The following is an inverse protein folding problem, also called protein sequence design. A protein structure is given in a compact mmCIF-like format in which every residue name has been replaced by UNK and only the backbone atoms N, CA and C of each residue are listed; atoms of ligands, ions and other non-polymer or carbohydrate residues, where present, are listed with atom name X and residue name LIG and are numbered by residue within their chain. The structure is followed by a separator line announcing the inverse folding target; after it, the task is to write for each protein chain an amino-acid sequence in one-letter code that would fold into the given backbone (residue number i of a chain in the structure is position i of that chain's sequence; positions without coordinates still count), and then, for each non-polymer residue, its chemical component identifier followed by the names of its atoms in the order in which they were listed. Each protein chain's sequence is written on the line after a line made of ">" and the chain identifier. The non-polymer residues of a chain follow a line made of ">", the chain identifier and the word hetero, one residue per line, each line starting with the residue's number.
data_IF_554222754685
#
_entry.id   IF_554222754685
#
_cell.length_a   1.000
_cell.length_b   1.000
_cell.length_c   1.000
_cell.angle_alpha   90.00
_cell.angle_beta   90.00
_cell.angle_gamma   90.00
#
_symmetry.space_group_name_H-M   'P 1'
#
loop_
_entity.id
_entity.type
_entity.pdbx_description
1 polymer ?
#
# COMPACT_ATOMS: atom_id res chain seq x y z
N UNK A 1 -6.53 -5.66 20.27
CA UNK A 1 -5.01 -4.98 20.00
C UNK A 1 -4.08 -5.93 20.44
N UNK A 2 -2.64 -5.78 20.14
CA UNK A 2 -1.86 -7.06 20.22
C UNK A 2 -1.94 -6.92 22.31
N UNK A 3 -1.71 -7.90 23.07
CA UNK A 3 -1.06 -8.16 24.71
C UNK A 3 0.21 -7.37 24.74
N UNK A 4 0.80 -7.28 25.70
CA UNK A 4 1.76 -6.25 26.33
C UNK A 4 3.38 -7.40 25.78
N UNK A 5 2.92 -8.61 25.46
CA UNK A 5 4.00 -9.74 25.30
C UNK A 5 4.24 -9.63 23.85
N UNK A 6 3.25 -9.55 22.92
CA UNK A 6 3.14 -9.40 21.46
C UNK A 6 4.13 -7.87 21.28
N UNK A 7 3.14 -6.98 21.96
CA UNK A 7 4.15 -5.67 21.48
C UNK A 7 5.29 -5.38 22.22
N UNK A 8 5.61 -6.06 23.77
CA UNK A 8 7.13 -6.31 23.84
C UNK A 8 7.90 -6.71 22.94
N UNK A 9 7.85 -8.12 21.91
CA UNK A 9 8.61 -8.96 21.09
C UNK A 9 8.62 -7.58 19.72
N UNK A 10 7.74 -7.55 19.27
CA UNK A 10 7.73 -6.56 18.11
C UNK A 10 8.41 -5.10 17.98
N UNK A 11 8.03 -4.65 19.70
CA UNK A 11 9.10 -3.10 19.68
C UNK A 11 10.40 -3.59 19.79
N UNK A 12 11.13 -4.77 20.07
CA UNK A 12 12.66 -4.91 19.96
C UNK A 12 12.43 -5.20 18.96
N UNK A 13 11.94 -5.86 17.97
CA UNK A 13 12.36 -6.24 16.85
C UNK A 13 12.24 -5.00 15.40
N UNK A 14 11.74 -3.97 15.78
CA UNK A 14 10.87 -2.72 14.99
C UNK A 14 11.50 -1.47 15.53
N UNK A 15 12.94 -1.55 16.32
CA UNK A 15 13.54 -0.38 16.58
C UNK A 15 13.71 0.84 17.56
N UNK A 16 12.31 -0.54 18.55
CA UNK A 16 12.39 -0.16 20.16
C UNK A 16 13.63 -0.27 20.56
N UNK A 17 13.77 0.26 21.93
CA UNK A 17 14.79 0.32 22.88
C UNK A 17 14.69 -0.33 24.64
N UNK A 18 13.59 -1.40 24.50
CA UNK A 18 13.00 -2.07 26.05
C UNK A 18 13.82 -1.89 27.25
N UNK A 19 15.34 -2.62 26.79
CA UNK A 19 16.68 -2.56 27.78
C UNK A 19 17.44 -0.97 28.43
N UNK A 20 16.79 -0.19 27.37
CA UNK A 20 17.55 1.28 27.71
C UNK A 20 17.14 1.28 29.48
N UNK A 21 18.06 1.38 30.15
CA UNK A 21 18.36 2.26 31.40
C UNK A 21 17.94 3.48 31.73
N UNK A 22 17.07 3.66 32.62
CA UNK A 22 16.22 4.15 32.99
C UNK A 22 15.08 5.20 32.53
N UNK A 23 14.35 3.78 31.42
CA UNK A 23 12.73 4.09 31.24
C UNK A 23 11.71 3.86 32.62
N UNK A 24 11.00 3.98 32.68
CA UNK A 24 9.82 4.16 33.16
C UNK A 24 8.71 2.97 33.20
N UNK A 25 8.77 2.47 31.56
CA UNK A 25 7.93 1.20 31.61
C UNK A 25 9.16 0.75 29.91
N UNK A 26 9.08 -0.56 30.04
CA UNK A 26 10.03 -0.98 28.45
C UNK A 26 9.60 -0.54 27.44
N UNK A 27 8.31 -0.12 27.29
CA UNK A 27 7.47 -0.20 25.68
C UNK A 27 7.30 1.95 25.81
N UNK A 28 8.24 2.86 26.72
CA UNK A 28 8.24 3.79 26.79
C UNK A 28 8.93 4.16 25.10
N UNK A 29 7.97 5.02 24.27
CA UNK A 29 8.89 5.32 22.96
C UNK A 29 9.90 6.47 23.19
N UNK A 30 10.83 6.56 22.28
CA UNK A 30 11.84 7.51 22.00
C UNK A 30 11.07 8.39 21.60
N UNK A 31 11.17 9.77 22.03
CA UNK A 31 10.68 10.92 20.90
C UNK A 31 11.99 11.75 20.47
N UNK A 32 13.02 11.93 21.43
CA UNK A 32 14.07 12.63 20.83
C UNK A 32 15.42 11.99 21.15
N UNK A 33 16.47 11.64 20.72
CA UNK A 33 17.58 10.59 20.61
C UNK A 33 18.34 12.01 20.84
N UNK A 34 19.15 12.60 22.16
CA UNK A 34 20.24 12.73 22.48
C UNK A 34 21.46 12.50 21.09
N UNK A 35 22.13 13.81 20.90
CA UNK A 35 23.18 13.81 19.85
C UNK A 35 24.47 12.79 20.21
N UNK A 36 24.72 12.07 19.38
CA UNK A 36 25.85 11.19 19.20
C UNK A 36 27.27 11.79 18.38
N UNK A 37 28.32 11.02 18.91
CA UNK A 37 29.37 11.37 17.74
C UNK A 37 29.23 10.38 16.47
N UNK A 38 29.43 11.17 15.16
CA UNK A 38 29.31 10.25 13.91
C UNK A 38 27.48 10.70 13.35
N UNK A 39 26.61 10.85 14.04
CA UNK A 39 25.35 10.64 13.78
C UNK A 39 25.23 12.53 13.79
N UNK A 40 23.78 12.67 12.83
CA UNK A 40 23.34 14.32 12.24
C UNK A 40 22.93 14.33 13.55
N UNK A 41 22.48 15.79 13.79
CA UNK A 41 21.65 16.44 14.82
C UNK A 41 21.40 17.82 15.07
N UNK A 42 20.22 17.94 15.17
CA UNK A 42 19.81 19.93 14.91
C UNK A 42 19.44 20.37 16.73
N UNK A 43 19.28 21.38 16.82
CA UNK A 43 19.41 22.10 18.07
C UNK A 43 17.75 21.99 18.63
N UNK A 44 17.92 22.01 19.74
CA UNK A 44 16.41 21.60 20.57
C UNK A 44 16.42 21.78 21.78
N UNK A 45 15.18 22.83 22.64
CA UNK A 45 15.41 23.29 23.74
C UNK A 45 16.20 22.33 24.95
N UNK A 46 15.54 20.97 24.87
CA UNK A 46 16.09 19.83 25.74
C UNK A 46 17.41 19.33 24.99
N UNK A 47 18.04 20.12 23.94
CA UNK A 47 19.50 19.52 23.79
C UNK A 47 19.27 19.46 22.58
N UNK A 48 21.02 19.00 21.94
CA UNK A 48 20.93 18.62 20.53
C UNK A 48 21.06 17.46 20.58
N UNK A 49 20.10 16.84 19.26
CA UNK A 49 19.80 15.52 19.17
C UNK A 49 18.80 15.37 18.06
N UNK A 50 18.12 14.32 17.62
CA UNK A 50 17.16 13.76 16.28
C UNK A 50 15.91 13.38 16.65
N UNK A 51 15.13 13.36 15.91
CA UNK A 51 13.78 13.00 16.46
C UNK A 51 13.64 11.69 16.57
N UNK A 52 12.63 11.03 17.05
CA UNK A 52 12.32 9.46 17.33
C UNK A 52 11.31 9.11 15.81
N UNK A 53 11.40 8.03 15.40
CA UNK A 53 10.64 7.74 14.28
C UNK A 53 9.15 8.00 14.04
N UNK A 54 8.37 7.56 15.62
CA UNK A 54 6.85 7.22 15.40
C UNK A 54 6.75 9.12 15.64
N UNK A 55 7.25 10.17 16.41
CA UNK A 55 6.61 11.49 16.77
C UNK A 55 6.93 12.17 15.01
N UNK A 56 7.99 11.81 14.25
CA UNK A 56 8.07 12.46 13.08
C UNK A 56 6.52 12.39 12.27
N UNK A 57 6.06 11.59 12.20
CA UNK A 57 4.76 10.97 11.48
C UNK A 57 3.88 11.52 11.86
N UNK A 58 3.63 11.61 13.51
CA UNK A 58 2.80 12.41 14.31
C UNK A 58 3.13 13.87 13.78
N UNK A 59 4.05 14.42 14.18
CA UNK A 59 4.50 15.92 13.84
C UNK A 59 3.68 16.44 12.75
N UNK A 60 4.15 15.61 11.33
CA UNK A 60 4.11 15.86 10.09
C UNK A 60 2.34 15.92 10.00
N UNK A 61 1.79 14.91 10.73
CA UNK A 61 0.18 14.60 10.31
C UNK A 61 -0.21 16.01 10.75
N UNK A 62 0.06 16.09 11.89
CA UNK A 62 -0.90 17.47 12.70
C UNK A 62 -0.38 18.58 11.76
N UNK A 63 0.78 18.91 11.53
CA UNK A 63 1.47 19.88 11.05
C UNK A 63 0.44 20.60 9.25
N UNK A 64 -0.28 19.53 9.08
CA UNK A 64 -0.35 19.31 7.61
C UNK A 64 -1.99 19.13 6.96
N UNK A 65 -2.17 18.34 7.80
CA UNK A 65 -4.06 17.74 7.95
C UNK A 65 -4.29 18.50 9.17
N UNK A 66 -4.13 18.51 10.65
CA UNK A 66 -5.13 18.74 11.60
C UNK A 66 -5.43 17.57 12.05
N UNK A 67 -6.48 18.16 13.32
CA UNK A 67 -7.19 16.96 13.81
C UNK A 67 -8.25 17.07 12.99
N UNK A 68 -8.70 15.45 12.80
CA UNK A 68 -9.85 15.15 11.82
C UNK A 68 -9.25 14.32 10.97
N UNK A 69 -8.04 13.70 10.46
CA UNK A 69 -7.01 13.11 9.75
C UNK A 69 -8.24 11.59 9.77
N UNK A 70 -8.82 11.27 8.05
CA UNK A 70 -10.05 9.96 8.14
C UNK A 70 -8.83 8.65 7.57
N UNK A 71 -7.75 8.95 7.25
CA UNK A 71 -7.21 7.84 6.85
C UNK A 71 -5.52 7.60 7.34
N UNK A 72 -4.70 6.78 8.38
CA UNK A 72 -3.59 6.52 8.35
C UNK A 72 -3.50 5.45 7.96
N UNK A 73 -2.40 5.10 6.87
CA UNK A 73 -2.14 4.51 6.30
C UNK A 73 -0.90 4.00 5.80
N UNK A 74 -0.49 2.21 5.97
CA UNK A 74 0.90 2.08 5.75
C UNK A 74 1.05 0.47 5.56
N UNK A 75 2.01 -0.19 5.90
CA UNK A 75 2.20 -1.61 5.73
C UNK A 75 1.95 -2.22 7.04
N UNK A 76 1.08 -3.73 7.50
CA UNK A 76 0.76 -4.12 8.03
C UNK A 76 2.32 -4.62 9.36
N UNK A 77 3.02 -4.24 8.65
CA UNK A 77 4.26 -3.94 9.71
C UNK A 77 4.51 -2.74 10.74
N UNK A 78 3.76 -1.82 10.41
CA UNK A 78 3.39 -0.29 10.91
C UNK A 78 2.32 -0.46 11.94
N UNK A 79 1.46 -1.49 11.59
CA UNK A 79 -0.11 -1.35 12.80
C UNK A 79 0.69 -1.06 14.39
N UNK A 80 2.09 -1.93 14.51
CA UNK A 80 2.64 -1.57 16.09
C UNK A 80 4.63 -1.76 15.53
N UNK A 81 5.41 -1.00 16.09
CA UNK A 81 4.87 -0.23 17.19
C UNK A 81 4.82 1.42 16.59
N UNK A 82 4.68 1.57 14.76
CA UNK A 82 4.72 2.46 14.43
C UNK A 82 3.54 3.55 14.39
N UNK A 83 2.58 2.75 14.01
CA UNK A 83 1.50 3.65 14.21
C UNK A 83 0.56 3.59 15.16
N UNK A 84 0.71 3.16 16.09
CA UNK A 84 0.55 3.22 17.85
C UNK A 84 1.20 4.21 18.74
N UNK A 85 1.96 4.05 18.26
CA UNK A 85 2.88 5.71 19.09
C UNK A 85 2.75 6.63 17.97
N UNK A 86 2.86 6.68 17.10
CA UNK A 86 2.49 8.03 16.21
C UNK A 86 0.71 8.69 16.49
N UNK A 87 -0.24 7.52 16.59
CA UNK A 87 -1.68 7.82 16.99
C UNK A 87 -1.45 8.66 18.63
N UNK A 88 -0.86 7.46 19.86
CA UNK A 88 -0.79 7.97 21.00
C UNK A 88 -0.06 9.37 21.05
N UNK A 89 1.06 9.75 20.31
CA UNK A 89 1.27 11.13 20.73
C UNK A 89 0.48 12.24 20.02
N UNK A 90 -0.05 11.69 19.44
CA UNK A 90 -1.27 12.86 18.16
C UNK A 90 -2.39 13.10 19.15
N UNK A 91 -2.56 12.12 20.01
CA UNK A 91 -3.72 11.90 20.87
C UNK A 91 -3.80 12.78 21.99
N UNK A 92 -2.87 12.06 22.83
CA UNK A 92 -2.00 12.88 24.43
C UNK A 92 -1.62 14.67 23.99
N UNK A 93 -1.60 14.90 22.54
CA UNK A 93 -0.78 16.58 22.71
C UNK A 93 -2.10 17.11 22.01
N UNK A 94 -3.30 16.44 21.63
CA UNK A 94 -4.27 17.26 20.98
C UNK A 94 -5.61 17.17 21.75
N UNK A 95 -5.76 16.50 22.52
CA UNK A 95 -6.82 15.59 23.51
C UNK A 95 -7.43 15.43 22.71
N UNK A 96 -7.59 14.75 21.17
CA UNK A 96 -8.40 14.24 20.02
C UNK A 96 -9.16 12.56 20.69
N UNK A 97 -9.94 12.20 20.80
CA UNK A 97 -10.17 10.32 20.99
C UNK A 97 -9.57 9.55 20.31
N UNK A 98 -8.90 9.98 18.74
CA UNK A 98 -8.69 9.09 17.80
C UNK A 98 -7.76 9.80 16.95
N UNK A 99 -6.68 9.22 16.51
CA UNK A 99 -5.86 10.28 15.58
C UNK A 99 -6.10 10.36 14.04
N UNK A 100 -6.69 9.30 13.85
CA UNK A 100 -7.47 8.74 12.64
C UNK A 100 -8.40 7.81 12.80
N UNK A 101 -9.69 8.32 11.49
CA UNK A 101 -10.62 7.91 11.90
C UNK A 101 -10.80 6.03 11.18
N UNK A 102 -10.06 5.79 10.07
CA UNK A 102 -9.88 4.11 9.36
C UNK A 102 -8.38 4.38 9.62
N UNK A 103 -7.89 3.33 10.57
CA UNK A 103 -5.81 2.63 9.94
C UNK A 103 -6.20 1.74 9.06
N UNK A 104 -5.27 1.42 8.06
CA UNK A 104 -5.51 1.00 6.76
C UNK A 104 -4.54 0.51 6.65
N UNK A 105 -4.01 -1.07 6.42
CA UNK A 105 -2.74 -1.64 6.29
C UNK A 105 -2.79 -2.87 4.74
N UNK A 106 -2.17 -2.78 4.08
CA UNK A 106 -1.33 -3.64 3.29
C UNK A 106 -0.72 -4.65 3.60
N UNK A 107 -1.01 -5.61 2.81
CA UNK A 107 -0.34 -7.41 3.07
C UNK A 107 1.28 -7.14 2.64
N UNK A 108 1.78 -8.07 3.24
CA UNK A 108 3.40 -7.88 3.04
C UNK A 108 3.68 -8.93 1.59
N UNK A 109 4.27 -8.16 0.63
CA UNK A 109 4.71 -8.51 -0.53
C UNK A 109 6.05 -9.75 -0.02
N UNK A 110 6.24 -10.97 -0.44
CA UNK A 110 7.45 -12.03 -0.35
C UNK A 110 7.69 -12.06 -1.80
N UNK A 111 8.75 -12.93 -1.62
CA UNK A 111 9.49 -13.02 -3.19
C UNK A 111 9.52 -14.70 -3.22
N UNK A 112 9.07 -15.31 -3.87
CA UNK A 112 9.56 -16.77 -4.29
C UNK A 112 8.81 -17.42 -2.85
N UNK A 113 8.17 -17.68 -2.10
CA UNK A 113 8.01 -18.38 -1.01
C UNK A 113 8.58 -17.38 0.26
N UNK A 114 9.63 -16.94 0.09
CA UNK A 114 10.27 -15.95 1.11
C UNK A 114 9.87 -14.47 1.53
N UNK A 115 10.29 -14.25 2.36
CA UNK A 115 10.78 -12.62 3.04
C UNK A 115 11.69 -12.37 2.08
N UNK A 116 11.21 -10.53 1.29
CA UNK A 116 12.11 -10.62 0.84
C UNK A 116 13.21 -9.43 1.64
N UNK A 117 14.40 -9.60 1.48
CA UNK A 117 15.32 -8.89 1.93
C UNK A 117 16.24 -8.37 1.31
N UNK A 118 16.87 -7.28 1.48
CA UNK A 118 17.93 -6.87 0.81
C UNK A 118 19.37 -8.13 0.85
N UNK A 119 19.86 -8.61 2.04
CA UNK A 119 20.68 -9.57 3.07
C UNK A 119 20.39 -10.58 1.82
N UNK A 120 19.03 -10.95 1.39
CA UNK A 120 19.49 -12.22 0.70
C UNK A 120 19.64 -12.35 -0.82
N UNK A 121 20.07 -10.83 -1.55
CA UNK A 121 19.86 -10.70 -3.12
C UNK A 121 18.53 -10.66 -3.86
N UNK A 122 17.46 -11.13 -3.19
CA UNK A 122 16.24 -11.33 -3.51
C UNK A 122 15.26 -10.18 -3.93
N UNK A 123 15.30 -9.00 -3.87
CA UNK A 123 14.89 -7.99 -4.20
C UNK A 123 14.20 -7.56 -5.54
N UNK A 124 13.53 -7.92 -6.01
CA UNK A 124 12.86 -7.22 -7.37
C UNK A 124 12.94 -6.11 -7.34
N UNK A 125 13.54 -4.81 -7.83
CA UNK A 125 13.12 -3.58 -7.29
C UNK A 125 12.37 -2.90 -8.66
N UNK A 126 11.62 -2.34 -8.60
CA UNK A 126 10.73 -1.46 -9.82
C UNK A 126 11.96 -1.21 -10.68
N UNK A 127 12.59 -0.08 -10.52
CA UNK A 127 13.79 -0.25 -11.32
C UNK A 127 14.52 -1.34 -12.28
N UNK A 128 14.54 -2.39 -11.36
CA UNK A 128 15.19 -3.82 -12.72
C UNK A 128 13.94 -3.73 -13.76
N UNK A 129 12.74 -3.87 -13.42
CA UNK A 129 11.76 -4.20 -14.27
C UNK A 129 11.25 -3.40 -15.20
N UNK A 130 11.58 -2.43 -14.80
CA UNK A 130 11.33 -1.09 -16.28
C UNK A 130 12.92 -1.49 -16.83
N UNK A 131 14.19 -1.25 -16.31
CA UNK A 131 15.43 -1.30 -17.04
C UNK A 131 15.04 -2.86 -18.11
N UNK A 132 14.45 -3.88 -17.48
CA UNK A 132 14.27 -4.95 -18.27
C UNK A 132 13.36 -5.14 -19.20
N UNK A 133 12.28 -3.43 -19.35
CA UNK A 133 11.63 -3.25 -20.72
C UNK A 133 10.06 -3.91 -20.12
N UNK A 134 9.85 -4.74 -18.68
CA UNK A 134 8.63 -4.60 -18.75
C UNK A 134 7.82 -3.21 -18.11
N UNK A 135 6.19 -3.32 -18.62
CA UNK A 135 5.51 -2.42 -18.95
C UNK A 135 5.00 -2.11 -17.37
N UNK A 136 5.11 -0.83 -16.89
CA UNK A 136 4.40 -0.46 -15.63
C UNK A 136 2.99 -0.77 -15.47
N UNK A 137 2.10 -1.17 -16.47
CA UNK A 137 1.24 -1.61 -16.41
C UNK A 137 0.98 -3.03 -16.01
N UNK A 138 1.53 -3.48 -16.35
CA UNK A 138 1.62 -5.16 -15.85
C UNK A 138 2.28 -5.48 -14.20
N UNK A 139 3.05 -4.62 -13.90
CA UNK A 139 3.44 -4.15 -12.69
C UNK A 139 2.23 -4.16 -12.19
N UNK A 140 1.58 -3.14 -11.90
CA UNK A 140 0.18 -2.77 -11.44
C UNK A 140 -0.56 -3.83 -11.20
N UNK A 141 -1.04 -4.41 -12.30
CA UNK A 141 -2.01 -5.78 -12.66
C UNK A 141 -1.43 -6.81 -11.88
N UNK A 142 -0.34 -7.43 -11.85
CA UNK A 142 -0.03 -8.01 -11.12
C UNK A 142 -0.16 -7.78 -9.51
N UNK A 143 0.27 -6.61 -8.80
CA UNK A 143 -0.34 -6.20 -7.76
C UNK A 143 -1.10 -6.09 -7.02
N UNK A 144 -2.28 -5.77 -8.02
CA UNK A 144 -3.57 -5.46 -8.08
C UNK A 144 -4.42 -7.02 -8.08
N UNK A 145 -3.69 -8.14 -8.36
CA UNK A 145 -4.02 -9.30 -9.09
C UNK A 145 -4.75 -9.85 -7.20
N UNK A 146 -4.58 -9.85 -6.38
CA UNK A 146 -4.71 -10.32 -4.54
C UNK A 146 -5.18 -8.83 -4.28
N UNK A 147 -6.04 -9.22 -3.30
CA UNK A 147 -6.78 -8.50 -2.63
C UNK A 147 -5.68 -7.75 -1.44
N UNK A 148 -5.79 -6.36 -1.48
CA UNK A 148 -4.58 -4.95 -0.70
C UNK A 148 -4.11 -5.89 0.54
N UNK A 149 -5.14 -6.66 1.33
CA UNK A 149 -4.85 -7.01 3.14
C UNK A 149 -4.12 -7.98 2.78
N UNK A 150 -4.40 -8.98 1.87
CA UNK A 150 -3.20 -10.30 1.72
C UNK A 150 -2.04 -10.02 1.52
N UNK A 151 -1.28 -11.28 2.57
CA UNK A 151 0.45 -11.34 1.99
C UNK A 151 0.19 -12.12 0.96
N UNK A 152 1.37 -12.15 -0.01
CA UNK A 152 1.36 -12.34 -0.88
C UNK A 152 2.68 -12.66 -1.54
N UNK A 153 3.14 -13.69 -2.60
CA UNK A 153 4.33 -13.72 -3.27
C UNK A 153 4.49 -13.20 -4.51
N UNK A 154 5.35 -12.28 -5.10
CA UNK A 154 5.66 -12.08 -6.15
C UNK A 154 6.57 -12.84 -6.86
N UNK A 155 6.24 -13.48 -8.02
CA UNK A 155 7.25 -13.88 -8.91
C UNK A 155 6.78 -13.80 -10.22
N UNK A 156 7.42 -14.38 -11.09
CA UNK A 156 7.74 -14.24 -12.49
C UNK A 156 6.34 -15.02 -13.01
N UNK A 157 5.64 -15.76 -12.56
CA UNK A 157 4.47 -16.65 -13.26
C UNK A 157 3.41 -15.15 -12.80
N UNK A 158 3.13 -14.62 -11.97
CA UNK A 158 2.55 -13.08 -11.66
C UNK A 158 2.10 -11.82 -12.54
N UNK A 159 3.75 -12.03 -13.24
CA UNK A 159 4.44 -11.48 -14.22
C UNK A 159 3.50 -11.18 -15.11
N UNK A 160 3.93 -12.80 -15.38
CA UNK A 160 3.56 -13.26 -16.68
C UNK A 160 2.26 -12.94 -16.84
N UNK A 161 1.52 -13.62 -16.02
CA UNK A 161 -0.07 -13.51 -15.94
C UNK A 161 -0.31 -12.08 -16.36
N UNK A 162 -0.15 -11.25 -15.42
CA UNK A 162 -0.49 -9.80 -15.54
C UNK A 162 -0.19 -8.86 -16.75
N UNK A 163 0.82 -9.56 -17.47
CA UNK A 163 1.23 -8.98 -19.25
C UNK A 163 0.07 -9.35 -19.92
N UNK A 164 -0.29 -11.07 -20.04
CA UNK A 164 -1.41 -12.08 -20.76
C UNK A 164 -2.54 -11.11 -20.53
N UNK A 165 -3.14 -10.48 -19.30
CA UNK A 165 -4.24 -10.01 -19.15
C UNK A 165 -3.77 -8.37 -20.07
N UNK A 166 -2.77 -7.86 -19.49
CA UNK A 166 -2.86 -6.59 -19.93
C UNK A 166 -2.43 -6.35 -21.53
N UNK A 167 -2.27 -7.49 -22.22
CA UNK A 167 -2.19 -7.62 -24.16
C UNK A 167 -3.52 -7.97 -24.09
N UNK A 168 -4.45 -9.07 -23.75
CA UNK A 168 -6.02 -9.07 -23.55
C UNK A 168 -6.57 -8.08 -23.78
N UNK A 169 -7.13 -6.82 -23.14
CA UNK A 169 -7.45 -5.61 -22.24
C UNK A 169 -7.07 -4.66 -22.95
N UNK A 170 -5.86 -4.64 -23.92
CA UNK A 170 -5.27 -3.76 -24.81
C UNK A 170 -6.04 -4.19 -26.50
N UNK A 171 -6.31 -5.27 -26.87
CA UNK A 171 -6.61 -6.00 -28.05
C UNK A 171 -8.43 -5.47 -27.77
N UNK A 172 -9.43 -6.11 -26.39
CA UNK A 172 -10.33 -5.89 -26.20
C UNK A 172 -10.58 -4.17 -26.88
N UNK A 173 -9.91 -3.19 -25.95
CA UNK A 173 -10.36 -1.74 -26.13
C UNK A 173 -9.88 -1.03 -26.96
N UNK A 174 -8.86 -2.14 -28.13
CA UNK A 174 -8.72 -1.20 -29.47
C UNK A 174 -9.82 -2.11 -31.18
N UNK A 175 -10.86 -2.58 -30.01
CA UNK A 175 -11.87 -2.81 -30.99
C UNK A 175 -12.75 -1.53 -31.68
N UNK A 176 -13.40 -1.46 -32.66
CA UNK A 176 -14.21 -0.38 -33.07
C UNK A 176 -15.48 -0.64 -32.51
N UNK A 177 -16.32 -1.69 -32.10
CA UNK A 177 -17.30 -1.65 -31.24
C UNK A 177 -17.40 -2.99 -30.26
N UNK A 178 -18.24 -2.73 -29.25
CA UNK A 178 -18.13 -3.83 -28.25
C UNK A 178 -19.78 -4.06 -27.83
N UNK A 179 -19.78 -4.68 -26.49
CA UNK A 179 -21.23 -4.88 -25.72
C UNK A 179 -21.33 -3.71 -25.03
N UNK A 180 -22.04 -3.52 -24.88
CA UNK A 180 -22.37 -2.14 -23.71
C UNK A 180 -21.64 -2.27 -22.66
N UNK A 181 -20.90 -1.44 -21.92
CA UNK A 181 -19.49 -1.20 -21.03
C UNK A 181 -20.61 -0.75 -19.32
N UNK A 182 -22.18 -0.56 -19.67
CA UNK A 182 -22.74 0.25 -18.63
C UNK A 182 -22.55 -0.58 -17.33
N UNK A 183 -22.49 -1.88 -17.64
CA UNK A 183 -22.44 -2.53 -16.39
C UNK A 183 -21.34 -3.31 -15.68
N UNK A 184 -20.66 -3.38 -16.31
CA UNK A 184 -18.68 -3.53 -16.31
C UNK A 184 -17.96 -1.99 -15.93
N UNK A 185 -18.49 -1.49 -15.90
CA UNK A 185 -17.77 -0.35 -15.50
C UNK A 185 -18.95 -0.02 -13.88
N UNK A 186 -19.98 -0.32 -13.46
CA UNK A 186 -20.49 -0.20 -12.52
C UNK A 186 -20.18 -1.11 -11.48
N UNK A 187 -20.05 -2.37 -11.84
CA UNK A 187 -19.61 -3.65 -11.35
C UNK A 187 -18.04 -3.42 -11.04
N UNK A 188 -17.00 -2.48 -12.03
CA UNK A 188 -15.57 -2.41 -11.00
C UNK A 188 -15.69 -1.11 -10.41
N UNK A 189 -16.54 -0.45 -9.99
CA UNK A 189 -16.72 0.83 -9.33
C UNK A 189 -17.13 0.22 -7.72
N UNK A 190 -18.36 -0.87 -7.75
CA UNK A 190 -18.90 -1.39 -6.57
C UNK A 190 -17.92 -2.26 -6.04
N UNK A 191 -17.04 -2.88 -6.92
CA UNK A 191 -16.04 -3.95 -6.29
C UNK A 191 -14.94 -3.13 -5.58
N UNK A 192 -14.59 -2.29 -6.53
CA UNK A 192 -13.32 -1.67 -5.47
C UNK A 192 -14.12 -0.52 -4.84
N UNK A 193 -15.15 0.03 -4.36
CA UNK A 193 -15.79 0.71 -2.95
C UNK A 193 -16.19 -0.64 -1.81
N UNK A 194 -16.23 -2.03 -2.56
CA UNK A 194 -15.89 -3.12 -1.32
C UNK A 194 -14.92 -3.35 -0.93
N UNK A 195 -14.25 -2.66 -0.05
CA UNK A 195 -12.85 -2.77 0.39
C UNK A 195 -11.28 -2.85 -0.25
N UNK A 196 -11.72 -2.12 -1.81
CA UNK A 196 -10.81 -2.51 -2.82
C UNK A 196 -10.89 -4.14 -3.26
N UNK A 197 -11.80 -4.09 -3.33
CA UNK A 197 -11.84 -5.74 -4.43
C UNK A 197 -11.43 -5.83 -5.36
N UNK A 198 -10.17 -5.59 -5.83
CA UNK A 198 -9.22 -5.81 -6.94
C UNK A 198 -9.36 -6.85 -8.11
N UNK A 199 -9.36 -8.32 -7.06
CA UNK A 199 -9.61 -9.47 -7.83
C UNK A 199 -10.88 -9.74 -8.54
N UNK A 200 -11.89 -9.15 -8.07
CA UNK A 200 -13.27 -8.73 -8.78
C UNK A 200 -13.43 -8.19 -9.64
N UNK A 201 -13.15 -6.59 -9.44
CA UNK A 201 -12.74 -5.73 -10.50
C UNK A 201 -11.84 -6.13 -11.73
N UNK A 202 -10.86 -6.69 -11.46
CA UNK A 202 -9.98 -7.67 -12.26
C UNK A 202 -10.86 -8.73 -13.41
N UNK A 203 -11.53 -9.43 -12.52
CA UNK A 203 -12.60 -10.52 -13.03
C UNK A 203 -13.49 -10.14 -13.61
N UNK A 204 -14.13 -8.77 -13.84
CA UNK A 204 -15.12 -8.45 -14.27
C UNK A 204 -14.68 -7.51 -15.73
N UNK A 205 -13.39 -7.09 -15.17
CA UNK A 205 -12.79 -6.60 -17.10
C UNK A 205 -12.51 -7.72 -17.95
N UNK A 206 -11.80 -8.74 -17.08
CA UNK A 206 -11.56 -10.01 -17.65
C UNK A 206 -12.47 -10.42 -19.08
N UNK A 207 -13.64 -10.81 -17.79
CA UNK A 207 -15.08 -11.11 -18.67
C UNK A 207 -15.70 -9.96 -19.91
N UNK A 208 -15.71 -8.81 -19.86
CA UNK A 208 -16.06 -7.86 -21.08
C UNK A 208 -15.24 -7.99 -22.02
N UNK A 209 -13.79 -8.16 -21.94
CA UNK A 209 -12.91 -8.53 -23.41
C UNK A 209 -13.22 -9.48 -23.65
N UNK A 210 -13.67 -10.51 -22.85
CA UNK A 210 -13.32 -11.86 -23.50
C UNK A 210 -15.04 -12.03 -24.37
N UNK A 211 -16.04 -11.34 -23.81
CA UNK A 211 -17.26 -11.22 -24.54
C UNK A 211 -16.74 -10.51 -25.93
N UNK A 212 -16.58 -9.58 -25.93
CA UNK A 212 -16.00 -8.38 -26.73
C UNK A 212 -15.09 -8.94 -28.03
N UNK A 213 -13.96 -9.72 -27.24
CA UNK A 213 -12.93 -10.75 -28.37
C UNK A 213 -14.06 -11.22 -29.21
N UNK A 214 -14.85 -12.37 -28.25
CA UNK A 214 -15.30 -13.76 -28.78
C UNK A 214 -16.80 -13.43 -29.55
N UNK A 215 -17.61 -12.39 -29.45
CA UNK A 215 -18.74 -12.19 -29.62
C UNK A 215 -19.07 -10.85 -30.41
N UNK A 216 -18.14 -10.04 -30.00
CA UNK A 216 -18.18 -8.47 -30.66
C UNK A 216 -19.32 -8.13 -29.80
N UNK A 217 -19.98 -6.84 -30.97
CA UNK A 217 -20.66 -5.58 -30.10
C UNK A 217 -20.91 -4.76 -31.20
N UNK A 218 -22.02 -3.54 -30.73
CA UNK A 218 -22.53 -2.72 -31.62
C UNK A 218 -21.99 -1.40 -31.10
N UNK A 219 -22.10 -1.44 -30.01
CA UNK A 219 -21.20 0.17 -28.99
C UNK A 219 -20.46 0.72 -29.32
N UNK A 220 -19.65 1.52 -30.33
CA UNK A 220 -18.84 1.97 -30.43
C UNK A 220 -18.24 2.64 -29.94
N UNK A 221 -18.63 3.29 -28.72
CA UNK A 221 -18.19 3.91 -27.03
C UNK A 221 -17.89 2.88 -26.45
N UNK A 222 -18.45 1.50 -26.16
CA UNK A 222 -17.83 1.09 -25.27
C UNK A 222 -16.11 0.55 -24.71
N UNK A 223 -15.55 0.42 -26.25
CA UNK A 223 -14.25 0.25 -25.80
C UNK A 223 -13.33 1.23 -25.27
N UNK A 224 -13.73 2.20 -25.61
CA UNK A 224 -13.11 3.49 -25.26
C UNK A 224 -13.61 3.90 -24.04
N UNK A 225 -14.73 3.36 -23.17
CA UNK A 225 -15.58 3.64 -21.69
C UNK A 225 -14.79 2.60 -20.93
N UNK A 226 -14.57 1.46 -21.21
CA UNK A 226 -13.68 0.48 -20.40
C UNK A 226 -12.01 0.94 -20.54
N UNK A 227 -11.54 1.37 -21.33
CA UNK A 227 -10.25 1.77 -21.29
C UNK A 227 -10.13 3.02 -20.62
N UNK A 228 -11.08 4.26 -20.39
CA UNK A 228 -10.78 5.13 -20.00
C UNK A 228 -11.22 4.79 -17.85
N UNK A 229 -12.23 3.86 -18.16
CA UNK A 229 -12.48 3.12 -16.28
C UNK A 229 -11.51 2.69 -15.95
N UNK A 230 -10.59 1.91 -16.71
CA UNK A 230 -9.71 1.05 -16.14
C UNK A 230 -8.63 2.09 -15.73
N UNK A 231 -8.36 2.83 -17.07
CA UNK A 231 -7.08 4.29 -16.39
C UNK A 231 -7.67 4.83 -15.61
N UNK A 232 -8.70 5.05 -15.10
CA UNK A 232 -9.17 6.67 -14.27
C UNK A 232 -9.07 5.57 -12.70
N UNK A 233 -9.71 4.42 -12.99
CA UNK A 233 -9.85 3.71 -11.57
C UNK A 233 -8.91 3.02 -11.02
N UNK A 234 -7.97 2.00 -11.84
CA UNK A 234 -7.02 1.61 -11.59
C UNK A 234 -5.35 1.68 -11.89
N UNK A 235 -5.44 2.87 -12.60
CA UNK A 235 -4.40 3.52 -13.52
C UNK A 235 -3.72 2.81 -14.18
N UNK A 236 -4.50 1.88 -14.83
CA UNK A 236 -3.61 1.19 -15.87
C UNK A 236 -3.86 1.63 -17.33
N UNK A 237 -3.12 2.24 -18.06
CA UNK A 237 -3.45 2.84 -19.68
C UNK A 237 -3.14 2.08 -20.60
N UNK A 238 -4.35 1.55 -20.71
CA UNK A 238 -4.49 0.49 -21.94
C UNK A 238 -4.24 1.17 -23.81
#
# INVERSE_FOLDING_TARGET
>A
GYDRDTMMRLFAERGGDPDRPGKADELDALLWRAARPGEPSWPSPFGPGRPGWHVECAAISLSRIGSGLDVQGGGSDLIFPHHEFSAAHAESVTGDRRFARHYVHAGMIGWDGHKMSKSRGNLVLVSRLREQGVDPAAVRLGLLAGHYRSDRFWSDAVLADAQARLHRWRAGAALPAGPDATDVVGRVRRYLADDLDTPKALAAVDGWITDALEYGGHDIGAPAAVAAAVDALLGIPL
#
